data_IF_308479121640
#
_entry.id   IF_308479121640
#
_cell.length_a   1.000
_cell.length_b   1.000
_cell.length_c   1.000
_cell.angle_alpha   90.00
_cell.angle_beta   90.00
_cell.angle_gamma   90.00
#
_symmetry.space_group_name_H-M   'P 1'
#
loop_
_entity.id
_entity.type
_entity.pdbx_description
1 polymer ?
#
# COMPACT_ATOMS: atom_id res chain seq x y z
N UNK A 1 2.84 -0.90 43.25
CA UNK A 1 3.30 -0.34 42.03
C UNK A 1 4.37 -0.93 41.48
N UNK A 2 3.46 -1.37 40.20
CA UNK A 2 3.66 -2.44 39.42
C UNK A 2 4.06 -1.24 38.32
N UNK A 3 5.61 -0.45 38.62
CA UNK A 3 6.69 0.05 37.33
C UNK A 3 6.65 -1.16 36.36
N UNK A 4 5.78 -0.64 35.30
CA UNK A 4 5.93 -1.04 33.91
C UNK A 4 7.02 -0.61 33.09
N UNK A 5 7.99 -0.59 32.82
CA UNK A 5 8.58 0.12 32.03
C UNK A 5 7.87 0.77 30.89
N UNK A 6 8.23 2.01 30.26
CA UNK A 6 7.77 2.53 30.12
C UNK A 6 8.34 2.75 28.74
N UNK A 7 8.30 0.82 27.85
CA UNK A 7 8.59 1.31 26.63
C UNK A 7 8.77 2.61 25.55
N UNK A 8 10.38 2.73 25.36
CA UNK A 8 11.28 3.53 24.34
C UNK A 8 9.80 3.99 23.53
N UNK A 9 9.25 5.44 23.33
CA UNK A 9 8.06 5.77 22.46
C UNK A 9 8.67 5.16 21.28
N UNK A 10 8.59 4.49 20.72
CA UNK A 10 8.72 3.92 19.16
C UNK A 10 8.78 5.32 18.00
N UNK A 11 9.54 5.74 17.63
CA UNK A 11 9.19 7.48 16.77
C UNK A 11 8.10 6.83 16.05
N UNK A 12 7.28 7.55 15.74
CA UNK A 12 6.11 7.44 14.98
C UNK A 12 6.92 8.08 13.47
N UNK A 13 6.31 7.26 12.17
CA UNK A 13 6.49 7.68 11.15
C UNK A 13 5.49 8.71 10.98
N UNK A 14 5.77 9.93 10.57
CA UNK A 14 5.32 10.97 9.59
C UNK A 14 4.62 10.22 8.25
N UNK A 15 2.97 10.41 8.25
CA UNK A 15 2.44 10.16 7.06
C UNK A 15 2.68 11.29 5.48
N UNK A 16 3.32 12.56 5.62
CA UNK A 16 3.74 13.40 5.20
C UNK A 16 2.58 14.10 5.08
N UNK A 17 1.48 14.25 5.34
CA UNK A 17 0.09 14.78 5.60
C UNK A 17 0.42 16.08 7.28
N UNK A 18 0.51 16.43 7.28
CA UNK A 18 0.22 17.19 8.64
C UNK A 18 -1.35 16.84 9.38
N UNK A 19 -2.23 17.17 8.28
CA UNK A 19 -3.61 16.88 9.22
C UNK A 19 -3.76 15.69 9.70
N UNK A 20 -2.77 14.37 8.88
CA UNK A 20 -2.95 13.39 9.30
C UNK A 20 -2.38 12.77 10.18
N UNK A 21 -1.04 13.07 10.24
CA UNK A 21 -0.05 12.98 11.47
C UNK A 21 -0.74 13.56 12.94
N UNK A 22 -1.32 14.83 12.98
CA UNK A 22 -2.52 15.00 13.72
C UNK A 22 -3.56 14.19 14.41
N UNK A 23 -4.15 14.01 13.50
CA UNK A 23 -5.26 12.93 13.83
C UNK A 23 -4.61 11.68 14.60
N UNK A 24 -3.51 11.24 14.20
CA UNK A 24 -3.08 9.92 14.41
C UNK A 24 -1.78 10.42 15.37
N UNK A 25 -1.82 11.53 15.84
CA UNK A 25 -0.72 11.69 17.40
C UNK A 25 0.61 11.58 17.29
N UNK A 26 0.52 12.09 15.99
CA UNK A 26 2.03 12.24 15.65
C UNK A 26 2.86 11.10 14.27
N UNK A 27 1.35 10.44 13.83
CA UNK A 27 2.03 9.73 12.53
C UNK A 27 1.55 7.99 12.72
N UNK A 28 2.09 7.00 11.55
CA UNK A 28 1.97 5.71 11.84
C UNK A 28 3.18 5.25 12.71
N UNK A 29 2.62 3.67 13.83
CA UNK A 29 3.68 3.16 14.63
C UNK A 29 4.47 2.52 13.36
N UNK A 30 5.50 2.70 13.54
CA UNK A 30 6.77 1.51 12.75
C UNK A 30 6.48 0.32 12.60
N UNK A 31 7.10 -0.41 11.21
CA UNK A 31 7.12 -1.95 11.47
C UNK A 31 5.77 -2.34 10.99
N UNK A 32 4.63 -1.52 10.85
CA UNK A 32 3.07 -2.31 10.66
C UNK A 32 2.47 -1.73 9.27
N UNK A 33 1.53 -2.90 9.29
CA UNK A 33 0.74 -2.92 8.01
C UNK A 33 -0.51 -1.67 8.27
N UNK A 34 -1.27 -0.98 7.15
CA UNK A 34 -2.05 -0.04 7.24
C UNK A 34 -2.58 -0.42 6.25
N UNK A 35 -4.26 -0.22 6.18
CA UNK A 35 -5.41 0.16 5.08
C UNK A 35 -5.27 1.29 4.82
N UNK A 36 -5.43 1.83 3.70
CA UNK A 36 -6.00 2.86 2.97
C UNK A 36 -7.05 2.85 2.14
N UNK A 37 -8.41 3.18 2.16
CA UNK A 37 -9.68 2.45 1.68
C UNK A 37 -10.40 4.14 1.44
N UNK A 38 -10.91 3.96 -0.24
CA UNK A 38 -11.88 4.72 -0.21
C UNK A 38 -12.23 4.62 -1.79
N UNK A 39 -13.45 5.57 -1.98
CA UNK A 39 -13.50 5.48 -3.78
C UNK A 39 -12.63 6.30 -4.70
N UNK A 40 -12.63 5.39 -6.23
CA UNK A 40 -11.70 6.23 -7.14
C UNK A 40 -11.68 7.56 -7.28
N UNK A 41 -10.64 8.55 -7.13
CA UNK A 41 -10.78 9.80 -7.31
C UNK A 41 -10.58 10.87 -5.38
N UNK A 42 -10.77 9.60 -4.31
CA UNK A 42 -10.80 10.45 -3.09
C UNK A 42 -9.58 10.33 -2.88
N UNK A 43 -8.48 10.41 -3.35
CA UNK A 43 -7.00 10.68 -2.76
C UNK A 43 -6.16 9.54 -2.35
N UNK A 44 -6.03 8.32 -2.74
CA UNK A 44 -5.78 7.75 -2.16
C UNK A 44 -3.89 7.47 -2.82
N UNK A 45 -3.72 7.41 -3.53
CA UNK A 45 -3.05 7.92 -4.60
C UNK A 45 -1.98 9.03 -3.85
N UNK A 46 -2.23 10.27 -3.86
CA UNK A 46 -1.94 11.18 -3.36
C UNK A 46 -1.25 11.45 -2.28
N UNK A 47 -2.01 10.81 -1.00
CA UNK A 47 -1.34 10.49 -0.16
C UNK A 47 -0.31 9.49 0.34
N UNK A 48 -0.36 8.46 -0.98
CA UNK A 48 0.62 7.45 -0.78
C UNK A 48 2.09 8.14 -1.40
N UNK A 49 1.48 8.74 -2.44
CA UNK A 49 2.86 9.75 -2.77
C UNK A 49 3.65 10.47 -1.64
N UNK A 50 2.22 11.14 -0.73
CA UNK A 50 2.95 11.63 0.14
C UNK A 50 3.82 11.41 1.24
N UNK A 51 3.50 9.76 1.71
CA UNK A 51 3.86 9.18 2.76
C UNK A 51 5.65 8.96 1.99
N UNK A 52 5.67 8.40 0.66
CA UNK A 52 7.32 7.61 0.69
C UNK A 52 7.60 8.96 0.27
N UNK A 53 7.41 10.37 -0.14
CA UNK A 53 8.02 11.88 -0.06
C UNK A 53 8.81 11.89 1.23
N UNK A 54 8.05 11.92 2.02
CA UNK A 54 8.57 12.30 3.56
C UNK A 54 9.40 11.28 3.88
N UNK A 55 9.65 9.97 3.21
CA UNK A 55 10.68 9.04 3.56
C UNK A 55 12.10 9.18 2.71
N UNK A 56 11.71 9.51 1.70
CA UNK A 56 13.14 10.57 0.45
C UNK A 56 13.78 11.41 1.31
N UNK A 57 12.60 12.53 1.66
CA UNK A 57 12.84 13.68 2.34
C UNK A 57 13.87 12.64 3.71
N UNK A 58 13.81 12.03 4.52
CA UNK A 58 14.33 11.54 5.47
C UNK A 58 15.66 10.41 5.50
N UNK A 59 15.74 10.77 3.79
CA UNK A 59 16.79 9.75 3.68
C UNK A 59 16.52 7.92 3.67
N UNK A 60 15.19 8.01 3.79
CA UNK A 60 14.84 6.78 3.95
C UNK A 60 14.77 5.70 2.67
N UNK A 61 14.28 4.70 2.14
CA UNK A 61 14.47 3.58 1.15
C UNK A 61 12.98 3.30 1.24
N UNK A 62 12.17 3.59 0.00
CA UNK A 62 11.33 3.94 -0.11
C UNK A 62 10.42 3.42 -1.37
N UNK A 63 9.60 2.02 -1.65
CA UNK A 63 8.89 1.69 -2.36
C UNK A 63 7.62 1.57 -3.02
N UNK A 64 7.08 1.84 -4.10
CA UNK A 64 5.95 2.10 -4.56
C UNK A 64 5.63 0.55 -5.47
N UNK A 65 4.76 -0.57 -4.84
CA UNK A 65 4.28 -1.71 -5.94
C UNK A 65 3.03 -1.03 -6.22
N UNK A 66 3.16 -0.95 -7.69
CA UNK A 66 2.12 -1.17 -8.83
C UNK A 66 1.42 -2.44 -9.17
N UNK A 67 -0.17 -2.42 -9.24
CA UNK A 67 -0.74 -3.36 -9.95
C UNK A 67 -1.66 -2.83 -11.12
N UNK A 68 -2.04 -1.27 -10.94
CA UNK A 68 -3.45 -0.98 -11.41
C UNK A 68 -2.32 0.25 -12.47
N UNK A 69 -1.68 0.81 -11.99
CA UNK A 69 -1.04 2.24 -12.58
C UNK A 69 0.25 2.16 -12.82
N UNK A 70 0.89 2.80 -14.41
CA UNK A 70 2.14 2.81 -14.81
C UNK A 70 2.54 4.13 -13.89
N UNK A 71 4.21 3.77 -13.44
CA UNK A 71 5.12 4.85 -13.15
C UNK A 71 4.82 6.10 -13.94
N UNK A 72 4.54 6.14 -15.59
CA UNK A 72 4.08 7.61 -16.14
C UNK A 72 2.92 8.15 -15.66
N UNK A 73 1.57 7.24 -15.08
CA UNK A 73 0.79 8.13 -14.63
C UNK A 73 0.88 8.11 -13.31
N UNK A 74 1.76 7.90 -12.32
CA UNK A 74 2.06 8.18 -11.08
C UNK A 74 3.08 9.54 -11.30
N UNK A 75 3.75 10.01 -12.32
CA UNK A 75 4.49 10.86 -12.20
C UNK A 75 3.57 11.92 -12.82
N UNK A 76 2.46 11.41 -13.73
CA UNK A 76 1.75 12.88 -13.86
C UNK A 76 1.10 13.18 -12.62
N UNK A 77 0.51 12.43 -11.87
CA UNK A 77 -0.40 12.62 -10.35
C UNK A 77 0.82 13.48 -9.72
N UNK A 78 1.95 13.43 -9.48
CA UNK A 78 2.73 13.72 -8.51
C UNK A 78 3.58 15.73 -9.28
N UNK A 79 3.51 15.06 -10.29
CA UNK A 79 4.08 16.42 -11.38
C UNK A 79 2.46 17.47 -10.84
N UNK A 80 1.41 17.25 -10.73
CA UNK A 80 0.14 18.10 -10.68
C UNK A 80 0.48 18.56 -8.90
N UNK A 81 0.73 18.29 -8.34
CA UNK A 81 1.14 18.72 -7.01
C UNK A 81 2.09 19.16 -7.02
N UNK A 82 3.44 19.64 -7.95
CA UNK A 82 4.39 19.89 -7.85
C UNK A 82 5.81 19.26 -7.27
N UNK A 83 5.40 17.46 -7.08
CA UNK A 83 6.35 16.62 -7.13
C UNK A 83 6.92 16.24 -7.96
N UNK A 84 8.56 15.74 -7.78
CA UNK A 84 9.02 14.61 -8.38
C UNK A 84 8.71 13.25 -8.13
N UNK A 85 9.06 12.02 -8.25
CA UNK A 85 9.32 10.80 -8.19
C UNK A 85 10.73 10.45 -7.87
N UNK A 86 11.85 11.11 -7.85
CA UNK A 86 12.41 10.99 -8.04
C UNK A 86 12.92 10.84 -6.05
N UNK A 87 13.89 9.11 -6.15
CA UNK A 87 14.18 8.59 -4.90
C UNK A 87 13.41 7.67 -4.55
N UNK A 88 12.27 7.31 -5.40
CA UNK A 88 10.77 6.40 -5.29
C UNK A 88 11.41 5.16 -5.87
N UNK A 89 11.47 3.93 -5.43
CA UNK A 89 11.21 3.05 -6.21
C UNK A 89 10.28 2.45 -6.97
N UNK A 90 9.90 2.82 -8.30
CA UNK A 90 8.40 2.21 -8.39
C UNK A 90 8.41 0.48 -9.14
N UNK A 91 7.63 -0.22 -8.15
CA UNK A 91 7.99 -1.41 -9.41
C UNK A 91 6.33 -1.82 -9.77
N UNK A 92 6.34 -1.83 -11.16
CA UNK A 92 5.33 -2.07 -11.94
C UNK A 92 4.89 -3.62 -12.06
N UNK A 93 3.88 -3.64 -11.64
CA UNK A 93 3.75 -5.37 -11.90
C UNK A 93 2.52 -5.91 -13.08
N UNK A 94 1.83 -4.11 -13.76
CA UNK A 94 0.99 -4.18 -14.89
C UNK A 94 1.25 -4.65 -15.82
N UNK A 95 1.20 -5.45 -16.70
CA UNK A 95 1.38 -6.68 -17.83
C UNK A 95 1.42 -5.58 -18.75
N UNK A 96 2.12 -5.26 -19.90
CA UNK A 96 2.71 -4.49 -21.08
C UNK A 96 2.08 -4.71 -22.05
N UNK A 97 1.45 -5.80 -22.26
CA UNK A 97 0.40 -5.89 -23.44
C UNK A 97 -1.03 -6.58 -23.03
N UNK A 98 -2.10 -6.18 -23.41
CA UNK A 98 -2.94 -7.26 -23.42
C UNK A 98 -3.16 -8.29 -23.78
N UNK A 99 -2.79 -8.49 -25.06
CA UNK A 99 -2.87 -9.08 -26.01
C UNK A 99 -1.93 -9.96 -25.94
N UNK A 100 -0.83 -10.23 -25.24
CA UNK A 100 -0.31 -11.35 -24.74
C UNK A 100 -1.11 -12.37 -23.86
N UNK A 101 -1.95 -11.44 -23.15
CA UNK A 101 -2.75 -12.42 -21.83
C UNK A 101 -3.41 -13.39 -22.57
N UNK A 102 -4.14 -13.06 -24.08
CA UNK A 102 -4.70 -14.00 -24.96
C UNK A 102 -4.14 -15.60 -25.57
N UNK A 103 -3.04 -14.80 -25.16
CA UNK A 103 -1.75 -16.26 -25.77
C UNK A 103 -1.03 -17.40 -24.98
N UNK A 104 -1.63 -16.96 -23.75
CA UNK A 104 -1.00 -18.06 -22.48
C UNK A 104 -2.01 -18.62 -21.30
N UNK A 105 -2.29 -19.66 -21.55
CA UNK A 105 -3.47 -20.06 -20.55
C UNK A 105 -2.23 -20.34 -19.39
N UNK A 106 -2.14 -19.13 -18.45
CA UNK A 106 -1.49 -19.27 -16.84
C UNK A 106 -2.85 -19.53 -16.23
N UNK A 107 -3.33 -20.62 -15.45
CA UNK A 107 -4.23 -20.71 -14.52
C UNK A 107 -3.75 -19.23 -13.65
N UNK A 108 -4.84 -18.72 -13.12
CA UNK A 108 -5.15 -17.48 -12.06
C UNK A 108 -4.16 -17.77 -10.55
N UNK A 109 -4.07 -18.84 -10.15
CA UNK A 109 -3.47 -19.09 -9.12
C UNK A 109 -1.49 -19.22 -9.48
N UNK A 110 -0.92 -19.30 -10.54
CA UNK A 110 -0.01 -19.72 -10.98
C UNK A 110 0.31 -17.78 -10.59
N UNK A 111 -0.51 -16.88 -11.49
CA UNK A 111 -0.32 -15.56 -11.68
C UNK A 111 -0.21 -14.96 -10.58
N UNK A 112 -1.46 -15.03 -9.58
CA UNK A 112 -1.14 -14.45 -8.02
C UNK A 112 -0.24 -14.56 -7.50
N UNK A 113 0.64 -15.84 -7.55
CA UNK A 113 1.58 -16.27 -6.58
C UNK A 113 2.56 -15.85 -7.15
N UNK A 114 2.92 -15.46 -8.63
CA UNK A 114 3.86 -15.60 -8.93
C UNK A 114 4.22 -13.45 -8.81
N UNK A 115 3.39 -13.06 -8.69
CA UNK A 115 3.23 -11.59 -8.16
C UNK A 115 3.35 -11.04 -7.23
N UNK A 116 2.99 -12.43 -6.26
CA UNK A 116 3.18 -11.80 -4.33
C UNK A 116 4.67 -12.14 -4.78
N UNK A 117 4.98 -13.65 -5.22
CA UNK A 117 6.75 -13.76 -4.81
C UNK A 117 7.66 -12.58 -5.87
N UNK A 118 7.13 -12.04 -7.02
CA UNK A 118 7.90 -10.81 -7.08
C UNK A 118 7.93 -9.56 -6.38
N UNK A 119 6.72 -9.22 -5.73
CA UNK A 119 6.72 -8.21 -4.72
C UNK A 119 7.77 -8.62 -3.64
N UNK A 120 7.71 -9.96 -3.29
CA UNK A 120 8.42 -10.33 -2.06
C UNK A 120 10.28 -10.43 -2.46
N UNK A 121 10.87 -10.60 -4.04
CA UNK A 121 11.69 -10.72 -4.26
C UNK A 121 12.30 -8.94 -3.94
N UNK A 122 11.70 -8.39 -4.84
CA UNK A 122 11.94 -6.60 -4.75
C UNK A 122 11.72 -6.36 -3.73
N UNK A 123 11.22 -6.40 -2.51
CA UNK A 123 11.36 -6.04 -1.35
C UNK A 123 12.49 -6.32 -0.61
N UNK A 124 12.89 -7.89 -1.12
CA UNK A 124 14.01 -8.18 -0.09
C UNK A 124 15.80 -7.60 -1.06
N UNK A 125 15.54 -7.09 -2.30
CA UNK A 125 16.77 -6.71 -2.99
C UNK A 125 16.89 -5.50 -2.39
N UNK A 126 15.84 -4.52 -2.19
CA UNK A 126 16.15 -3.02 -2.12
C UNK A 126 15.91 -2.62 -0.67
N UNK A 127 15.45 -3.64 0.43
CA UNK A 127 15.24 -3.20 2.05
C UNK A 127 14.45 -2.18 1.96
N UNK A 128 13.38 -1.74 1.54
CA UNK A 128 12.92 -0.41 1.75
C UNK A 128 11.82 -0.21 3.85
N UNK A 129 12.29 0.53 3.72
CA UNK A 129 11.52 1.02 5.20
C UNK A 129 9.78 1.55 5.27
N UNK A 130 9.40 1.71 3.75
CA UNK A 130 8.03 2.35 3.60
C UNK A 130 7.83 1.55 2.37
N UNK A 131 6.57 1.27 2.39
CA UNK A 131 6.17 0.72 1.49
C UNK A 131 4.68 1.00 0.84
N UNK A 132 4.32 0.92 -0.14
CA UNK A 132 2.84 1.35 -0.77
C UNK A 132 2.79 -0.03 -2.10
N UNK A 133 1.63 -0.65 -1.60
CA UNK A 133 1.12 -1.20 -2.17
C UNK A 133 -0.76 -0.92 -2.94
N UNK A 134 -0.67 -0.63 -4.21
CA UNK A 134 -1.48 -0.24 -4.75
C UNK A 134 -2.07 -1.34 -5.82
N UNK A 135 -2.83 -2.32 -6.40
CA UNK A 135 -4.06 -1.85 -5.12
C UNK A 135 -4.54 -3.51 -5.23
N UNK A 136 -4.86 -3.41 -3.86
CA UNK A 136 -5.59 -5.14 -3.45
C UNK A 136 -7.07 -5.38 -4.09
N UNK A 137 -7.47 -4.38 -4.90
CA UNK A 137 -8.66 -4.30 -5.44
C UNK A 137 -8.30 -5.60 -6.69
N UNK A 138 -7.11 -5.33 -7.37
CA UNK A 138 -6.37 -5.55 -8.53
C UNK A 138 -5.86 -6.81 -7.75
N UNK A 139 -5.35 -7.14 -6.78
CA UNK A 139 -4.87 -8.94 -5.99
C UNK A 139 -6.16 -9.55 -5.65
N UNK A 140 -6.90 -8.98 -5.73
CA UNK A 140 -8.60 -9.80 -5.38
C UNK A 140 -9.17 -10.08 -6.99
N UNK A 141 -9.16 -9.14 -7.84
CA UNK A 141 -9.35 -9.69 -9.39
C UNK A 141 -8.61 -10.73 -9.65
N UNK A 142 -7.33 -11.04 -9.23
CA UNK A 142 -6.31 -12.32 -9.69
C UNK A 142 -6.84 -13.69 -8.79
N UNK A 143 -6.82 -13.35 -7.64
CA UNK A 143 -7.74 -14.49 -6.51
C UNK A 143 -8.79 -15.33 -7.02
N UNK A 144 -9.45 -14.90 -7.42
CA UNK A 144 -10.96 -15.31 -8.31
C UNK A 144 -11.66 -16.19 -7.06
N UNK A 145 -10.82 -16.19 -5.72
CA UNK A 145 -11.75 -16.54 -4.57
C UNK A 145 -11.47 -15.79 -3.31
N UNK A 146 -12.41 -15.77 -2.63
CA UNK A 146 -12.25 -14.72 -1.51
C UNK A 146 -11.05 -15.39 -0.64
N UNK A 147 -11.08 -16.83 -0.19
CA UNK A 147 -10.14 -17.73 0.40
C UNK A 147 -8.72 -17.85 0.12
N UNK A 148 -8.72 -17.76 -1.25
CA UNK A 148 -7.25 -17.43 -2.17
C UNK A 148 -6.62 -15.96 -1.97
N UNK A 149 -7.47 -14.78 -2.17
CA UNK A 149 -7.88 -13.03 -1.56
C UNK A 149 -6.76 -13.63 -0.10
N UNK A 150 -7.70 -13.79 0.85
CA UNK A 150 -7.32 -13.62 2.12
C UNK A 150 -5.98 -14.05 2.40
N UNK A 151 -5.70 -15.43 1.93
CA UNK A 151 -4.49 -16.09 1.88
C UNK A 151 -3.12 -15.18 1.42
N UNK A 152 -3.27 -15.03 0.48
CA UNK A 152 -2.18 -13.71 0.17
C UNK A 152 -1.96 -12.91 0.78
N UNK A 153 -3.08 -11.74 1.27
CA UNK A 153 -3.00 -10.87 1.62
C UNK A 153 -2.51 -11.05 3.35
N UNK A 154 -2.61 -12.45 3.89
CA UNK A 154 -1.91 -12.93 5.41
C UNK A 154 -0.28 -13.24 5.34
N UNK A 155 -0.24 -13.81 3.80
CA UNK A 155 1.36 -13.98 3.32
C UNK A 155 2.03 -12.65 3.31
N UNK A 156 1.83 -11.76 2.77
CA UNK A 156 2.16 -10.12 2.96
C UNK A 156 2.25 -9.43 4.16
N UNK A 157 1.15 -9.86 4.81
CA UNK A 157 1.22 -9.32 6.44
C UNK A 157 2.47 -9.99 6.99
N UNK A 158 2.44 -11.05 6.88
CA UNK A 158 3.34 -11.78 7.72
C UNK A 158 4.97 -11.58 7.36
N UNK A 159 5.51 -11.64 5.52
CA UNK A 159 6.56 -11.40 5.13
C UNK A 159 6.72 -9.68 5.58
N UNK A 160 5.91 -8.96 5.57
CA UNK A 160 6.15 -7.38 6.06
C UNK A 160 6.35 -7.19 7.60
N UNK A 161 5.88 -7.78 8.35
CA UNK A 161 5.91 -7.99 9.64
C UNK A 161 7.59 -8.24 10.05
N UNK A 162 8.31 -8.75 9.74
CA UNK A 162 9.19 -9.83 9.49
C UNK A 162 10.14 -8.88 8.98
N UNK A 163 9.90 -7.82 8.15
CA UNK A 163 10.89 -7.23 7.51
C UNK A 163 11.35 -5.37 7.99
N UNK A 164 10.59 -5.48 9.27
CA UNK A 164 10.83 -3.83 9.73
C UNK A 164 10.20 -2.92 8.84
N UNK A 165 9.65 -3.10 7.62
CA UNK A 165 8.78 -2.13 7.20
C UNK A 165 7.54 -1.62 7.78
N UNK A 166 7.17 -0.45 7.31
CA UNK A 166 5.47 0.35 7.42
C UNK A 166 5.24 0.18 6.24
N UNK A 167 3.84 -0.85 5.99
CA UNK A 167 3.20 -0.89 4.85
C UNK A 167 2.21 -0.20 4.85
N UNK A 168 1.73 0.45 3.84
CA UNK A 168 0.06 1.04 3.58
C UNK A 168 -0.23 -0.22 2.25
N UNK A 169 -1.50 -0.25 2.36
CA UNK A 169 -2.36 -0.90 1.52
C UNK A 169 -3.21 -0.19 0.85
N UNK A 170 -3.74 0.23 -0.57
CA UNK A 170 -4.55 1.11 -1.44
C UNK A 170 -5.44 0.12 -1.62
N UNK A 171 -7.11 0.19 -1.48
CA UNK A 171 -8.25 -0.31 -1.72
C UNK A 171 -8.73 0.38 -1.97
N UNK A 172 -9.55 0.00 -2.97
CA UNK A 172 -11.18 1.10 -3.53
C UNK A 172 -12.58 0.24 -2.71
N UNK A 173 -12.62 1.56 -1.68
CA UNK A 173 -14.17 0.79 -1.27
C UNK A 173 -14.98 0.01 -2.14
N UNK A 174 -15.64 -1.43 -1.83
CA UNK A 174 -16.16 -2.10 -2.58
C UNK A 174 -17.20 -2.14 -1.74
N UNK A 175 -18.37 -1.88 -1.92
CA UNK A 175 -19.75 -2.28 -1.18
C UNK A 175 -20.50 -3.62 -0.91
N UNK A 176 -19.22 -4.63 -0.75
CA UNK A 176 -19.26 -6.00 -0.63
C UNK A 176 -18.86 -6.73 0.36
N UNK A 177 -19.90 -7.18 1.61
CA UNK A 177 -19.59 -7.61 2.83
C UNK A 177 -18.29 -8.43 3.30
N UNK A 178 -17.12 -8.30 2.39
CA UNK A 178 -16.15 -9.33 2.15
C UNK A 178 -14.93 -8.41 2.59
N UNK A 179 -14.83 -6.98 3.17
CA UNK A 179 -13.79 -5.96 3.38
C UNK A 179 -13.87 -6.14 4.59
N UNK A 180 -14.63 -6.54 6.01
CA UNK A 180 -14.56 -6.88 7.32
C UNK A 180 -13.56 -7.72 7.20
N UNK A 181 -13.11 -8.54 7.08
CA UNK A 181 -12.20 -9.09 7.60
C UNK A 181 -10.44 -8.70 6.89
N UNK A 182 -10.14 -7.82 5.81
CA UNK A 182 -9.15 -7.23 5.78
C UNK A 182 -9.03 -6.05 6.69
N UNK A 183 -10.08 -5.28 7.72
CA UNK A 183 -9.88 -4.68 8.52
C UNK A 183 -9.46 -5.39 9.57
N UNK A 184 -9.76 -6.64 10.26
CA UNK A 184 -9.03 -7.61 10.70
C UNK A 184 -7.63 -7.77 10.94
N UNK A 185 -7.36 -7.77 9.59
CA UNK A 185 -5.97 -8.10 9.56
C UNK A 185 -5.20 -7.16 9.30
N UNK A 186 -5.16 -5.59 9.43
CA UNK A 186 -4.30 -4.42 9.56
C UNK A 186 -4.34 -3.98 10.58
N UNK A 187 -3.36 -3.27 11.01
CA UNK A 187 -3.29 -2.61 12.65
C UNK A 187 -4.06 -1.40 12.68
N UNK A 188 -4.90 -0.87 11.21
CA UNK A 188 -5.25 0.48 11.23
C UNK A 188 -6.11 0.87 9.96
N UNK A 189 -7.37 1.22 9.86
CA UNK A 189 -7.57 1.56 8.50
C UNK A 189 -7.63 3.06 8.67
N UNK A 190 -7.76 3.85 7.38
CA UNK A 190 -7.48 4.76 6.99
C UNK A 190 -8.94 5.37 5.82
N UNK A 191 -9.73 5.77 6.32
CA UNK A 191 -11.28 5.81 5.40
C UNK A 191 -10.79 7.04 4.54
N UNK A 192 -11.09 7.33 3.29
CA UNK A 192 -10.72 8.95 2.68
C UNK A 192 -12.32 9.06 1.98
N UNK A 193 -13.20 9.91 2.54
CA UNK A 193 -14.16 9.86 1.92
C UNK A 193 -14.24 11.64 0.82
N UNK A 194 -14.78 12.11 -0.24
CA UNK A 194 -15.10 13.21 -0.36
C UNK A 194 -16.00 13.62 0.02
N UNK A 195 -16.00 14.97 0.32
CA UNK A 195 -17.84 15.38 1.16
C UNK A 195 -18.18 15.91 0.08
N UNK A 196 -19.47 16.20 -0.26
CA UNK A 196 -19.85 16.81 -1.17
C UNK A 196 -20.59 18.09 -0.04
N UNK A 197 -20.01 19.34 0.44
CA UNK A 197 -20.55 20.52 1.07
C UNK A 197 -21.81 21.15 -0.05
N UNK A 198 -22.91 20.51 0.37
CA UNK A 198 -23.66 20.94 -0.32
C UNK A 198 -24.14 22.44 0.15
N UNK A 199 -24.01 23.25 -0.98
CA UNK A 199 -24.30 25.03 -0.66
C UNK A 199 -26.41 25.09 -0.68
#
# INVERSE_FOLDING_TARGET
DLDFPMDDEAQRISTGSEGLDNILGGGLDPNRMYLYEGSPGSGKTTIALQFLLEGVRRGERVLYVTLSETKAELELVAKRHGWSLDGIDVFELVSPDPELELTVLHPAEMELSETTQQVFDRVSETNPTRVIFDSLSEMRLLAQSPLRYRRQVLALKHFFTTRRCTVILLDDQTSEMGDLQLHSISHGVVLLEQLAIDY
#
